data_IF_877649692818
#
_entry.id   IF_877649692818
#
_cell.length_a   1.000
_cell.length_b   1.000
_cell.length_c   1.000
_cell.angle_alpha   90.00
_cell.angle_beta   90.00
_cell.angle_gamma   90.00
#
_symmetry.space_group_name_H-M   'P 1'
#
loop_
_entity.id
_entity.type
_entity.pdbx_description
1 polymer ?
#
# COMPACT_ATOMS: atom_id res chain seq x y z
N UNK A 1 45.27 -16.70 -4.11
CA UNK A 1 44.26 -16.46 -4.57
C UNK A 1 43.02 -14.96 -3.26
N UNK A 2 42.32 -14.31 -4.52
CA UNK A 2 42.06 -13.53 -3.68
C UNK A 2 40.58 -13.01 -4.19
N UNK A 3 39.76 -13.81 -3.84
CA UNK A 3 37.76 -14.14 -4.21
C UNK A 3 37.39 -12.42 -4.32
N UNK A 4 36.63 -12.42 -5.33
CA UNK A 4 36.06 -11.17 -5.79
C UNK A 4 34.79 -10.98 -5.22
N UNK A 5 34.46 -10.93 -3.70
CA UNK A 5 33.07 -10.62 -2.76
C UNK A 5 32.87 -9.29 -2.76
N UNK A 6 33.60 -8.36 -2.92
CA UNK A 6 33.09 -6.96 -2.47
C UNK A 6 32.50 -6.84 -3.43
N UNK A 7 31.84 -7.00 -4.65
CA UNK A 7 30.93 -6.56 -5.24
C UNK A 7 29.14 -6.47 -5.23
N UNK A 8 29.18 -7.78 -4.63
CA UNK A 8 27.77 -8.16 -4.13
C UNK A 8 27.35 -7.64 -2.68
N UNK A 9 27.85 -7.05 -1.87
CA UNK A 9 27.90 -6.53 -0.86
C UNK A 9 27.39 -4.84 -0.79
N UNK A 10 28.54 -4.84 -1.88
CA UNK A 10 27.89 -3.42 -2.28
C UNK A 10 26.69 -3.20 -2.73
N UNK A 11 26.54 -4.31 -3.94
CA UNK A 11 24.93 -3.87 -4.72
C UNK A 11 24.03 -4.20 -3.59
N UNK A 12 24.13 -4.83 -2.46
CA UNK A 12 23.42 -5.18 -1.44
C UNK A 12 22.61 -3.94 -0.49
N UNK A 13 23.76 -3.63 0.14
CA UNK A 13 23.97 -2.06 0.69
C UNK A 13 23.06 -0.90 -0.12
N UNK A 14 23.65 -0.82 -1.06
CA UNK A 14 23.11 0.32 -2.41
C UNK A 14 21.36 -0.23 -2.09
N UNK A 15 21.07 -1.01 -2.46
CA UNK A 15 19.50 -1.61 -2.74
C UNK A 15 19.01 -1.66 -1.36
N UNK A 16 19.05 -1.87 -0.17
CA UNK A 16 18.83 -1.54 1.00
C UNK A 16 18.53 0.00 1.37
N UNK A 17 19.82 0.50 0.93
CA UNK A 17 19.64 2.09 1.06
C UNK A 17 18.30 2.63 0.10
N UNK A 18 18.63 2.42 -0.97
CA UNK A 18 17.35 2.98 -2.17
C UNK A 18 15.96 2.09 -1.16
N UNK A 19 16.03 1.23 -0.94
CA UNK A 19 14.62 0.80 -0.68
C UNK A 19 14.11 1.37 0.81
N UNK A 20 14.73 2.14 1.53
CA UNK A 20 15.11 2.47 2.95
C UNK A 20 14.22 4.13 2.53
N UNK A 21 14.89 4.61 1.87
CA UNK A 21 14.60 5.75 1.20
C UNK A 21 13.19 5.70 0.06
N UNK A 22 13.09 5.00 -0.53
CA UNK A 22 11.41 4.94 -0.84
C UNK A 22 10.47 4.41 -0.36
N UNK A 23 10.47 4.11 1.01
CA UNK A 23 9.43 3.25 1.95
C UNK A 23 9.36 4.43 2.84
N UNK A 24 10.47 5.34 3.18
CA UNK A 24 10.20 6.60 4.26
C UNK A 24 8.63 7.12 4.25
N UNK A 25 8.41 7.67 4.96
CA UNK A 25 6.79 7.83 5.16
C UNK A 25 5.68 6.80 5.24
N UNK A 26 5.99 5.85 4.58
CA UNK A 26 5.09 4.82 5.26
C UNK A 26 4.56 4.48 6.64
N UNK A 27 3.42 3.78 6.68
CA UNK A 27 3.40 3.15 7.66
C UNK A 27 4.49 1.61 7.81
N UNK A 28 5.01 1.35 8.96
CA UNK A 28 6.13 -0.09 9.38
C UNK A 28 4.90 -1.18 8.64
N UNK A 29 3.83 -1.40 8.68
CA UNK A 29 3.55 -2.72 7.90
C UNK A 29 3.46 -2.18 6.36
N UNK A 30 3.40 -1.42 5.72
CA UNK A 30 3.49 -1.40 4.69
C UNK A 30 5.22 -1.32 3.63
N UNK A 31 5.99 -0.76 4.87
CA UNK A 31 7.42 -0.95 4.80
C UNK A 31 7.77 -2.39 4.60
N UNK A 32 7.42 -3.12 5.73
CA UNK A 32 7.27 -4.11 5.74
C UNK A 32 7.55 -5.40 4.45
N UNK A 33 6.15 -4.70 4.21
CA UNK A 33 5.35 -5.71 3.03
C UNK A 33 6.18 -5.70 1.38
N UNK A 34 6.46 -3.91 1.64
CA UNK A 34 6.35 -2.86 0.08
C UNK A 34 8.07 -3.83 0.03
N UNK A 35 8.86 -4.22 1.18
CA UNK A 35 10.37 -4.43 0.92
C UNK A 35 10.34 -5.63 0.10
N UNK A 36 9.86 -6.51 0.26
CA UNK A 36 9.70 -7.80 -0.24
C UNK A 36 9.43 -8.13 -2.23
N UNK A 37 9.02 -6.57 -3.10
CA UNK A 37 9.62 -6.07 -4.38
C UNK A 37 10.70 -5.36 -4.60
N UNK A 38 10.47 -5.51 -5.81
CA UNK A 38 12.07 -4.74 -6.10
C UNK A 38 11.99 -3.34 -6.10
N UNK A 39 12.76 -2.27 -6.11
CA UNK A 39 12.75 -0.82 -5.80
C UNK A 39 12.00 -0.40 -7.11
N UNK A 40 11.97 -0.86 -8.03
CA UNK A 40 11.16 0.45 -9.46
C UNK A 40 9.97 -0.79 -8.74
N UNK A 41 9.41 -1.77 -8.82
CA UNK A 41 8.23 -2.32 -8.34
C UNK A 41 7.59 -0.78 -7.55
N UNK A 42 8.46 -1.18 -6.23
CA UNK A 42 7.99 -0.46 -5.01
C UNK A 42 7.50 1.05 -5.46
N UNK A 43 8.43 1.80 -6.08
CA UNK A 43 8.11 2.98 -6.58
C UNK A 43 6.91 3.12 -7.66
N UNK A 44 6.41 2.03 -8.15
CA UNK A 44 4.85 2.06 -9.11
C UNK A 44 3.86 1.82 -8.25
N UNK A 45 4.17 0.95 -7.12
CA UNK A 45 3.07 0.57 -6.00
C UNK A 45 2.91 1.97 -5.14
N UNK A 46 3.79 2.69 -4.24
CA UNK A 46 3.91 3.90 -3.81
C UNK A 46 3.12 4.35 -4.51
N UNK A 47 3.75 5.12 -5.72
CA UNK A 47 2.79 6.26 -6.63
C UNK A 47 1.17 5.85 -7.01
N UNK A 48 1.04 4.48 -6.84
CA UNK A 48 -0.19 3.69 -7.43
C UNK A 48 -1.67 4.36 -5.57
N UNK A 49 -0.89 3.74 -4.73
CA UNK A 49 -1.29 3.80 -3.61
C UNK A 49 -1.58 5.27 -2.95
N UNK A 50 -0.72 6.44 -3.22
CA UNK A 50 -0.64 7.83 -2.78
C UNK A 50 -1.47 8.53 -3.61
N UNK A 51 -1.79 8.13 -5.29
CA UNK A 51 -2.47 8.71 -5.97
C UNK A 51 -3.82 8.08 -5.72
N UNK A 52 -4.29 7.24 -5.09
CA UNK A 52 -6.01 6.25 -4.76
C UNK A 52 -6.25 6.87 -3.99
N UNK A 53 -5.13 6.95 -2.47
CA UNK A 53 -5.30 7.77 -1.45
C UNK A 53 -6.13 9.41 -1.70
N UNK A 54 -5.23 9.52 -2.33
CA UNK A 54 -5.08 11.58 -2.48
C UNK A 54 -6.54 11.72 -3.74
N UNK A 55 -7.04 10.57 -4.56
CA UNK A 55 -8.32 10.97 -5.10
C UNK A 55 -9.46 10.10 -3.99
N UNK A 56 -9.59 9.07 -3.27
CA UNK A 56 -10.68 8.75 -2.51
C UNK A 56 -10.75 10.02 -1.65
N UNK A 57 -9.70 10.63 -0.79
CA UNK A 57 -9.60 12.12 0.19
C UNK A 57 -10.15 13.15 -0.59
N UNK A 58 -9.69 13.73 -1.96
CA UNK A 58 -10.65 14.55 -2.48
C UNK A 58 -12.29 14.61 -2.65
N UNK A 59 -12.58 12.93 -3.24
CA UNK A 59 -13.63 12.81 -3.88
C UNK A 59 -14.49 13.02 -2.61
N UNK A 60 -14.05 12.79 -1.33
CA UNK A 60 -15.27 12.42 0.00
C UNK A 60 -14.98 13.39 0.93
N UNK A 61 -14.71 14.92 0.62
CA UNK A 61 -13.87 15.36 0.93
C UNK A 61 -13.39 15.47 2.65
N UNK A 62 -12.42 14.43 3.02
CA UNK A 62 -11.81 13.87 3.95
C UNK A 62 -10.22 13.53 4.34
N UNK A 63 -9.86 13.08 5.59
CA UNK A 63 -8.42 13.28 5.52
C UNK A 63 -8.02 11.86 6.32
N UNK A 64 -8.46 10.72 5.28
CA UNK A 64 -7.58 9.32 6.03
C UNK A 64 -6.38 9.47 6.03
N UNK A 65 -4.99 9.14 6.54
CA UNK A 65 -4.24 9.04 6.54
C UNK A 65 -3.71 7.56 6.39
N UNK A 66 -2.89 6.85 5.63
CA UNK A 66 -2.23 5.99 5.55
C UNK A 66 -2.22 4.61 6.84
N UNK A 67 -1.92 4.92 8.20
CA UNK A 67 -2.36 4.85 9.20
C UNK A 67 -3.57 4.07 9.16
N UNK A 68 -4.49 4.75 9.11
CA UNK A 68 -5.59 5.21 9.38
C UNK A 68 -6.18 3.46 9.34
N UNK A 69 -6.06 2.64 7.56
CA UNK A 69 -6.37 1.97 6.97
C UNK A 69 -5.23 1.25 6.51
N UNK A 70 -4.39 1.10 7.34
CA UNK A 70 -2.79 -0.12 6.95
C UNK A 70 -2.95 -1.58 6.91
N UNK A 71 -4.09 -1.30 8.26
CA UNK A 71 -4.72 -3.41 7.88
C UNK A 71 -4.78 -3.38 6.28
N UNK A 72 -5.97 -2.87 5.87
CA UNK A 72 -6.53 -2.87 4.52
C UNK A 72 -5.65 -2.34 3.24
N UNK A 73 -5.14 -1.84 3.45
CA UNK A 73 -3.87 -1.52 2.37
C UNK A 73 -2.73 -2.77 2.44
N UNK A 74 -2.66 -3.22 3.05
CA UNK A 74 -1.39 -4.77 3.09
C UNK A 74 -2.37 -5.72 2.82
N UNK A 75 -3.55 -5.77 3.04
CA UNK A 75 -4.29 -6.63 2.60
C UNK A 75 -4.66 -6.29 1.14
N UNK A 76 -5.05 -5.19 0.11
CA UNK A 76 -4.95 -5.32 -1.14
C UNK A 76 -3.45 -5.75 -1.53
N UNK A 77 -2.41 -4.98 -1.07
CA UNK A 77 -0.89 -5.54 -1.97
C UNK A 77 -0.86 -7.01 -1.93
N UNK A 78 -1.37 -7.91 -0.87
CA UNK A 78 -1.46 -9.07 -0.63
C UNK A 78 -2.20 -9.50 -1.86
N UNK A 79 -3.71 -9.52 -1.97
CA UNK A 79 -4.09 -9.96 -2.92
C UNK A 79 -4.02 -9.61 -4.44
N UNK A 80 -2.55 -8.21 -4.59
CA UNK A 80 -2.17 -7.98 -5.76
C UNK A 80 -1.12 -8.67 -5.93
N UNK A 81 -0.01 -9.22 -5.22
CA UNK A 81 1.08 -10.20 -5.39
C UNK A 81 0.43 -11.42 -5.74
N UNK A 82 -0.65 -12.01 -5.29
CA UNK A 82 -1.15 -13.28 -5.40
C UNK A 82 -1.70 -12.73 -7.49
N UNK A 83 -2.20 -12.08 -7.48
CA UNK A 83 -2.54 -11.67 -8.71
C UNK A 83 -1.65 -11.82 -9.92
N UNK A 84 -0.71 -10.86 -9.52
CA UNK A 84 0.69 -10.66 -10.86
C UNK A 84 1.00 -12.42 -10.64
N UNK A 85 1.30 -12.99 -9.88
CA UNK A 85 1.57 -15.00 -10.07
C UNK A 85 0.94 -15.29 -10.66
N UNK A 86 -0.61 -15.04 -10.21
CA UNK A 86 -1.20 -15.96 -11.38
C UNK A 86 -1.71 -15.60 -12.85
N UNK A 87 -1.75 -14.31 -12.89
CA UNK A 87 -1.96 -13.96 -14.32
C UNK A 87 -0.11 -14.11 -14.49
N UNK A 88 0.94 -14.14 -14.18
CA UNK A 88 2.06 -13.68 -14.87
C UNK A 88 2.37 -12.90 -15.21
N UNK A 89 2.12 -11.92 -14.64
CA UNK A 89 2.19 -9.97 -14.87
C UNK A 89 3.14 -9.46 -13.88
N UNK A 90 3.21 -7.99 -15.04
CA UNK A 90 4.44 -7.47 -14.08
C UNK A 90 3.22 -6.50 -13.42
N UNK A 91 4.15 -5.37 -12.37
CA UNK A 91 3.27 -4.42 -11.63
C UNK A 91 3.02 -3.67 -12.33
N UNK A 92 3.79 -3.12 -13.49
CA UNK A 92 4.05 -1.98 -14.44
C UNK A 92 2.36 -2.50 -16.01
N UNK A 93 1.73 -3.82 -15.57
CA UNK A 93 0.96 -3.74 -16.63
C UNK A 93 -0.17 -3.78 -16.00
N UNK A 94 -0.06 -3.86 -15.02
CA UNK A 94 -1.70 -3.97 -13.25
C UNK A 94 -1.77 -2.84 -12.45
N UNK A 95 -1.03 -1.65 -13.13
CA UNK A 95 -1.08 -0.50 -12.20
C UNK A 95 -2.71 -0.03 -12.11
N UNK A 96 -3.38 -0.18 -13.24
CA UNK A 96 -4.95 -0.33 -13.23
C UNK A 96 -5.91 -0.77 -12.57
N UNK A 97 -5.73 -2.17 -12.44
CA UNK A 97 -5.93 -3.20 -11.19
C UNK A 97 -5.78 -2.42 -10.20
N UNK A 98 -4.42 -2.86 -9.48
CA UNK A 98 -3.95 -2.00 -8.27
C UNK A 98 -4.59 -0.92 -8.27
N UNK A 99 -4.83 0.29 -8.83
CA UNK A 99 -5.59 1.62 -8.18
C UNK A 99 -7.13 1.46 -8.19
N UNK A 100 -7.81 0.25 -8.92
CA UNK A 100 -9.01 -0.07 -8.58
C UNK A 100 -9.22 -0.55 -7.33
N UNK A 101 -8.67 -1.53 -7.08
CA UNK A 101 -8.10 -2.23 -6.08
C UNK A 101 -8.17 -1.28 -4.44
N UNK A 102 -7.75 -0.40 -4.61
CA UNK A 102 -7.35 0.24 -3.43
C UNK A 102 -8.56 1.69 -3.21
N UNK A 103 -8.98 1.90 -3.69
CA UNK A 103 -10.12 2.86 -4.20
C UNK A 103 -11.56 2.16 -3.39
N UNK A 104 -11.56 0.34 -4.33
CA UNK A 104 -12.63 -0.26 -3.60
C UNK A 104 -12.34 -0.23 -2.33
N UNK A 105 -10.88 -0.56 -1.98
CA UNK A 105 -10.71 -1.00 -0.49
C UNK A 105 -11.44 0.14 0.68
N UNK A 106 -10.55 1.55 0.09
CA UNK A 106 -11.14 2.67 1.16
C UNK A 106 -12.76 3.04 0.97
N UNK A 107 -13.33 3.23 0.05
CA UNK A 107 -14.63 3.06 -0.07
C UNK A 107 -15.28 1.78 0.59
N UNK A 108 -15.07 0.92 0.95
CA UNK A 108 -15.52 -0.55 1.72
C UNK A 108 -15.27 0.01 2.88
N UNK A 109 -13.97 0.61 3.54
CA UNK A 109 -13.61 1.19 4.71
C UNK A 109 -14.17 1.97 5.18
N UNK A 110 -14.63 3.33 4.41
CA UNK A 110 -15.39 4.61 4.67
C UNK A 110 -16.60 4.14 4.96
N UNK A 111 -17.79 3.33 4.30
CA UNK A 111 -18.96 3.19 4.22
C UNK A 111 -19.23 2.34 5.49
N UNK A 112 -17.90 1.52 6.09
CA UNK A 112 -18.48 0.76 7.43
C UNK A 112 -18.25 1.91 8.41
N UNK A 113 -17.41 2.68 8.37
CA UNK A 113 -17.17 3.84 9.28
C UNK A 113 -18.32 4.56 9.34
N UNK A 114 -18.66 5.04 8.53
CA UNK A 114 -19.87 6.05 8.33
C UNK A 114 -21.40 5.31 9.25
N UNK A 115 -21.21 3.55 8.42
CA UNK A 115 -22.17 3.11 8.85
C UNK A 115 -22.25 3.15 10.65
N UNK A 116 -21.04 2.59 11.22
CA UNK A 116 -20.66 2.15 12.55
C UNK A 116 -21.19 4.07 13.53
N UNK A 117 -20.34 5.21 12.48
CA UNK A 117 -21.15 6.71 12.79
C UNK A 117 -22.13 6.85 13.19
N UNK A 118 -23.04 6.09 12.17
CA UNK A 118 -24.85 6.53 12.47
C UNK A 118 -25.36 5.66 13.10
N UNK A 119 -24.96 4.38 13.91
CA UNK A 119 -25.69 3.90 14.30
C UNK A 119 -25.09 4.04 16.12
N UNK A 120 -23.87 5.08 16.79
CA UNK A 120 -23.96 5.62 17.73
C UNK A 120 -24.85 6.48 17.93
N UNK A 121 -24.90 7.38 16.53
CA UNK A 121 -26.08 8.40 16.65
C UNK A 121 -27.80 8.72 17.07
N UNK A 122 -27.81 7.07 16.52
CA UNK A 122 -29.29 6.89 17.24
C UNK A 122 -29.35 5.55 17.93
N UNK A 123 -28.44 5.57 18.29
CA UNK A 123 -28.21 3.95 19.73
C UNK A 123 -29.41 4.92 20.72
N UNK A 124 -30.47 3.43 20.44
CA UNK A 124 -31.77 3.81 21.51
C UNK A 124 -31.77 3.43 23.14
N UNK A 125 -30.63 3.33 23.36
CA UNK A 125 -30.02 3.11 24.73
C UNK A 125 -29.68 4.20 25.08
N UNK A 126 -29.45 5.60 24.42
CA UNK A 126 -28.86 7.11 25.43
C UNK A 126 -30.32 7.93 25.36
N UNK A 127 -31.19 7.13 26.00
CA UNK A 127 -31.85 7.95 27.27
C UNK A 127 -31.54 7.85 28.38
#
# INVERSE_FOLDING_TARGET
>A
HHSNHTNHQKTEFNNDALKFQVLEELPQQLQDYLSKFEIREIRIIKSVLLKGKKSFNTSHDTYYRLEDVEFEIVSVLKRFKAMLLQKNETVEAMQGYLMQSIKAELEETHALYMRRKNMKQYNIFNQ
#
